data_IF_250802586778
#
_entry.id   IF_250802586778
#
_cell.length_a   1.000
_cell.length_b   1.000
_cell.length_c   1.000
_cell.angle_alpha   90.00
_cell.angle_beta   90.00
_cell.angle_gamma   90.00
#
_symmetry.space_group_name_H-M   'P 1'
#
loop_
_entity.id
_entity.type
_entity.pdbx_description
1 polymer ?
#
# COMPACT_ATOMS: atom_id res chain seq x y z
N UNK A 1 -5.97 14.97 -14.62
CA UNK A 1 -4.38 14.02 -15.09
C UNK A 1 -3.38 15.88 -15.08
N UNK A 2 -2.96 15.85 -13.21
CA UNK A 2 -2.42 17.01 -12.99
C UNK A 2 -1.40 16.23 -12.34
N UNK A 3 -0.33 15.71 -12.61
CA UNK A 3 0.95 15.19 -12.56
C UNK A 3 2.12 16.47 -12.77
N UNK A 4 1.91 17.46 -13.37
CA UNK A 4 2.91 17.81 -14.45
C UNK A 4 3.84 18.86 -13.62
N UNK A 5 3.60 19.41 -12.92
CA UNK A 5 4.40 20.45 -11.60
C UNK A 5 6.14 19.62 -11.38
N UNK A 6 6.27 18.28 -10.94
CA UNK A 6 7.15 17.87 -10.63
C UNK A 6 7.80 16.53 -11.34
N UNK A 7 8.72 17.31 -12.08
CA UNK A 7 9.32 16.07 -12.82
C UNK A 7 9.71 14.39 -12.42
N UNK A 8 9.95 14.83 -11.12
CA UNK A 8 10.16 13.11 -10.57
C UNK A 8 8.80 12.47 -10.43
N UNK A 9 7.85 13.17 -9.97
CA UNK A 9 6.67 11.96 -10.18
C UNK A 9 6.43 11.41 -11.50
N UNK A 10 6.52 12.46 -12.52
CA UNK A 10 6.13 11.86 -13.82
C UNK A 10 6.87 10.84 -14.56
N UNK A 11 8.43 11.24 -14.08
CA UNK A 11 9.21 9.93 -14.04
C UNK A 11 8.79 8.63 -13.01
N UNK A 12 8.46 8.57 -12.32
CA UNK A 12 7.91 7.52 -11.14
C UNK A 12 6.92 6.81 -12.09
N UNK A 13 5.83 8.10 -12.52
CA UNK A 13 4.70 7.15 -13.57
C UNK A 13 5.03 6.25 -14.19
N UNK A 14 6.01 6.98 -15.61
CA UNK A 14 6.45 6.27 -16.67
C UNK A 14 7.19 5.43 -15.99
N UNK A 15 7.75 5.24 -15.16
CA UNK A 15 8.71 3.72 -14.84
C UNK A 15 7.73 2.60 -14.20
N UNK A 16 6.76 3.13 -13.70
CA UNK A 16 5.47 2.07 -13.28
C UNK A 16 4.32 1.66 -13.85
N UNK A 17 4.18 2.39 -15.35
CA UNK A 17 2.82 2.50 -16.04
C UNK A 17 3.07 1.07 -16.41
N UNK A 18 4.12 0.47 -17.25
CA UNK A 18 4.50 -0.65 -17.97
C UNK A 18 3.76 -1.63 -17.23
N UNK A 19 4.06 -1.69 -15.51
CA UNK A 19 4.64 -2.58 -14.69
C UNK A 19 2.71 -3.05 -13.84
N UNK A 20 2.22 -1.68 -13.84
CA UNK A 20 0.67 -1.62 -13.52
C UNK A 20 -0.29 -2.31 -14.58
N UNK A 21 0.36 -2.41 -15.73
CA UNK A 21 -0.55 -3.13 -16.87
C UNK A 21 -0.42 -4.24 -16.56
N UNK A 22 1.05 -4.93 -16.79
CA UNK A 22 1.67 -6.09 -16.51
C UNK A 22 1.00 -7.14 -15.45
N UNK A 23 0.88 -6.15 -14.33
CA UNK A 23 0.06 -7.23 -12.92
C UNK A 23 -1.19 -7.40 -13.15
N UNK A 24 -1.76 -6.28 -13.48
CA UNK A 24 -3.61 -6.68 -14.13
C UNK A 24 -3.71 -7.10 -15.10
N UNK A 25 -2.95 -8.26 -16.36
CA UNK A 25 -3.10 -8.47 -16.99
C UNK A 25 -1.89 -10.00 -16.65
N UNK A 26 -1.60 -10.10 -15.75
CA UNK A 26 -1.02 -11.30 -15.43
C UNK A 26 -1.72 -12.46 -15.21
N UNK A 27 -1.56 -13.97 -15.42
CA UNK A 27 -2.28 -15.04 -15.44
C UNK A 27 -1.98 -15.76 -13.83
N UNK A 28 -0.80 -15.04 -13.57
CA UNK A 28 -0.17 -16.06 -12.34
C UNK A 28 -0.58 -14.77 -11.25
N UNK A 29 -1.39 -13.61 -11.60
CA UNK A 29 -1.58 -12.67 -10.19
C UNK A 29 -2.58 -13.79 -9.41
N UNK A 30 -2.76 -13.67 -8.20
CA UNK A 30 -3.32 -13.94 -7.34
C UNK A 30 -4.60 -12.62 -6.63
N UNK A 31 -5.90 -12.72 -7.05
CA UNK A 31 -7.10 -11.76 -6.57
C UNK A 31 -7.73 -11.69 -4.97
N UNK A 32 -7.14 -10.77 -4.70
CA UNK A 32 -7.99 -11.27 -2.89
C UNK A 32 -8.85 -9.52 -3.16
N UNK A 33 -10.15 -10.08 -2.61
CA UNK A 33 -11.36 -9.38 -1.87
C UNK A 33 -10.54 -8.52 -0.53
N UNK A 34 -10.94 -7.59 -0.15
CA UNK A 34 -10.67 -6.59 1.41
C UNK A 34 -11.22 -7.78 2.73
N UNK A 35 -11.96 -8.28 2.75
CA UNK A 35 -12.83 -9.13 3.59
C UNK A 35 -11.42 -10.58 3.86
N UNK A 36 -10.82 -11.08 2.32
CA UNK A 36 -9.99 -12.38 2.67
C UNK A 36 -8.73 -11.68 2.52
N UNK A 37 -7.94 -10.72 2.05
CA UNK A 37 -6.85 -10.17 2.48
C UNK A 37 -6.88 -10.07 3.91
N UNK A 38 -7.69 -9.26 4.98
CA UNK A 38 -7.18 -8.52 6.12
C UNK A 38 -7.40 -9.80 6.93
N UNK A 39 -8.34 -11.23 6.12
CA UNK A 39 -8.25 -12.55 7.26
C UNK A 39 -7.23 -13.06 6.76
N UNK A 40 -6.64 -12.95 5.47
CA UNK A 40 -4.82 -13.32 5.48
C UNK A 40 -4.08 -12.86 6.74
N UNK A 41 -4.15 -11.66 6.19
CA UNK A 41 -3.23 -10.70 7.11
C UNK A 41 -3.37 -10.91 8.66
N UNK A 42 -4.37 -11.32 9.11
CA UNK A 42 -4.67 -11.62 10.47
C UNK A 42 -3.64 -13.05 11.12
N UNK A 43 -3.18 -13.28 10.68
CA UNK A 43 -1.88 -14.30 11.17
C UNK A 43 -0.82 -13.77 11.55
N UNK A 44 -0.91 -12.19 10.81
CA UNK A 44 0.49 -11.55 11.71
C UNK A 44 0.01 -10.23 12.28
N UNK A 45 -1.37 -9.99 11.88
CA UNK A 45 -1.35 -8.83 12.95
C UNK A 45 -3.68 -8.27 12.33
N UNK A 46 -4.03 -7.92 13.62
CA UNK A 46 -5.53 -7.65 13.68
C UNK A 46 -5.40 -6.57 13.92
N UNK A 47 -5.80 -5.78 12.41
CA UNK A 47 -6.41 -4.18 12.60
C UNK A 47 -7.42 -4.41 13.16
N UNK A 48 -8.38 -2.63 13.71
CA UNK A 48 -9.35 -2.62 14.19
C UNK A 48 -10.19 -1.92 12.79
N UNK A 49 -11.56 -2.31 12.68
CA UNK A 49 -12.11 -1.91 11.27
C UNK A 49 -11.77 -0.44 10.71
N UNK A 50 -11.14 0.72 11.43
CA UNK A 50 -11.50 2.04 10.96
C UNK A 50 -9.40 1.94 9.85
N UNK A 51 -8.77 1.33 10.07
CA UNK A 51 -7.55 0.89 9.61
C UNK A 51 -8.07 -0.20 7.93
N UNK A 52 -9.21 -0.81 8.14
CA UNK A 52 -9.57 -1.67 7.25
C UNK A 52 -10.04 -0.87 5.52
N UNK A 53 -8.53 -0.17 5.15
CA UNK A 53 -8.95 0.47 3.78
C UNK A 53 -8.81 -0.75 2.42
N UNK A 54 -8.17 -1.43 2.35
CA UNK A 54 -8.01 -2.66 1.45
C UNK A 54 -9.26 -3.02 0.89
N UNK A 55 -9.67 -2.90 -0.28
CA UNK A 55 -11.04 -2.81 -0.92
C UNK A 55 -10.76 -4.24 -1.88
N UNK A 56 -9.55 -4.52 -2.35
CA UNK A 56 -9.01 -5.56 -3.00
C UNK A 56 -7.62 -5.11 -3.80
N UNK A 57 -6.70 -6.70 -3.71
CA UNK A 57 -5.23 -6.33 -4.30
C UNK A 57 -5.02 -7.71 -5.03
N UNK A 58 -4.45 -7.32 -5.87
CA UNK A 58 -3.85 -8.44 -6.78
C UNK A 58 -2.20 -8.15 -6.32
N UNK A 59 -1.68 -9.62 -6.13
CA UNK A 59 -0.21 -9.65 -5.91
C UNK A 59 0.11 -10.83 -7.00
N UNK A 60 1.29 -10.63 -7.47
CA UNK A 60 2.56 -11.22 -8.47
C UNK A 60 3.79 -11.43 -7.99
N UNK A 61 4.14 -12.19 -7.51
CA UNK A 61 5.09 -12.52 -7.25
C UNK A 61 5.65 -11.49 -6.63
N UNK A 62 6.47 -10.51 -6.49
CA UNK A 62 7.38 -9.74 -5.52
C UNK A 62 6.52 -8.09 -5.19
N UNK A 63 5.31 -8.08 -5.83
CA UNK A 63 4.44 -6.69 -6.53
C UNK A 63 2.98 -7.14 -6.18
N UNK A 64 2.39 -6.02 -5.66
CA UNK A 64 0.93 -5.74 -5.61
C UNK A 64 0.56 -4.53 -6.08
N UNK A 65 -0.48 -4.48 -6.57
CA UNK A 65 -1.14 -3.69 -6.93
C UNK A 65 -2.79 -3.61 -6.18
N UNK A 66 -3.15 -2.79 -5.07
CA UNK A 66 -4.22 -2.66 -4.42
C UNK A 66 -4.92 -1.53 -4.72
N UNK A 67 -6.76 -1.76 -4.66
CA UNK A 67 -7.67 -0.92 -3.98
C UNK A 67 -7.82 -0.12 -2.95
N UNK A 68 -7.94 0.92 -2.73
CA UNK A 68 -8.27 1.32 -1.24
C UNK A 68 -9.20 2.27 -1.02
N UNK A 69 -10.08 2.47 -0.50
CA UNK A 69 -11.47 2.73 -0.24
C UNK A 69 -11.39 3.03 1.40
N UNK A 70 -11.17 4.32 1.69
CA UNK A 70 -10.88 4.99 3.60
C UNK A 70 -12.15 5.07 4.39
N UNK A 71 -13.09 4.54 5.09
CA UNK A 71 -13.81 4.99 5.51
C UNK A 71 -13.85 6.69 5.76
N UNK A 72 -15.02 7.10 6.11
CA UNK A 72 -15.70 8.58 5.90
C UNK A 72 -15.17 9.07 6.96
N UNK A 73 -15.02 8.62 7.96
CA UNK A 73 -14.22 8.99 9.29
C UNK A 73 -13.25 9.13 9.48
N UNK A 74 -12.48 10.30 9.39
CA UNK A 74 -11.11 10.49 10.05
C UNK A 74 -11.38 10.51 11.66
N UNK A 75 -9.49 9.66 11.55
CA UNK A 75 -9.47 9.43 13.64
C UNK A 75 -8.90 10.70 13.81
N UNK A 76 -9.45 11.54 14.88
CA UNK A 76 -8.83 12.53 15.02
C UNK A 76 -8.42 13.75 14.33
N UNK A 77 -10.03 13.99 13.33
CA UNK A 77 -9.95 14.93 12.44
C UNK A 77 -10.04 16.43 12.85
N UNK A 78 -10.64 16.81 13.81
CA UNK A 78 -10.86 17.97 14.72
C UNK A 78 -9.37 18.16 14.97
N UNK A 79 -8.78 17.37 15.46
CA UNK A 79 -7.67 17.60 16.39
C UNK A 79 -5.99 17.53 15.71
N UNK A 80 -6.25 17.49 14.45
CA UNK A 80 -5.31 17.56 13.87
C UNK A 80 -5.23 18.74 12.32
N UNK A 81 -4.81 19.98 11.91
CA UNK A 81 -4.67 20.57 11.25
C UNK A 81 -4.04 19.92 9.65
N UNK A 82 -3.37 18.84 10.17
CA UNK A 82 -2.42 18.32 8.96
C UNK A 82 -3.00 17.11 8.53
N UNK A 83 -3.92 16.67 9.37
CA UNK A 83 -4.89 15.25 8.85
C UNK A 83 -5.13 15.17 7.07
N UNK A 84 -5.69 16.21 6.79
CA UNK A 84 -5.69 16.83 5.02
C UNK A 84 -4.21 16.13 4.34
N UNK A 85 -2.81 15.80 4.77
CA UNK A 85 -1.93 16.16 4.08
C UNK A 85 -1.34 14.68 4.87
N UNK A 86 -1.70 14.27 5.73
CA UNK A 86 -1.06 13.46 6.37
C UNK A 86 -2.22 12.47 7.09
N UNK A 87 -2.92 11.91 6.48
CA UNK A 87 -3.84 11.15 7.00
C UNK A 87 -3.45 9.86 7.80
N UNK A 88 -3.42 9.62 9.10
CA UNK A 88 -2.42 8.49 9.35
C UNK A 88 -3.09 6.72 9.17
N UNK A 89 -4.51 6.41 9.02
CA UNK A 89 -5.15 5.84 8.68
C UNK A 89 -4.86 5.24 7.56
N UNK A 90 -4.89 6.51 6.21
CA UNK A 90 -4.74 6.62 4.64
C UNK A 90 -3.46 5.69 4.37
N UNK A 91 -2.32 6.74 5.38
CA UNK A 91 -0.89 6.24 5.06
C UNK A 91 -0.71 4.99 5.53
N UNK A 92 -1.04 4.65 6.97
CA UNK A 92 -1.00 3.21 7.32
C UNK A 92 -1.53 1.84 6.08
N UNK A 93 -2.59 2.43 5.94
CA UNK A 93 -3.58 1.55 5.01
C UNK A 93 -2.78 1.37 3.76
N UNK A 94 -1.51 2.22 3.46
CA UNK A 94 -0.47 2.20 2.23
C UNK A 94 -0.07 1.20 2.52
N UNK A 95 0.79 1.41 4.08
CA UNK A 95 2.17 0.74 4.43
C UNK A 95 1.18 -0.75 4.61
N UNK A 96 -0.06 -1.27 4.58
CA UNK A 96 -0.44 -2.25 4.57
C UNK A 96 -0.62 -3.32 4.17
N UNK A 97 -0.43 -2.75 2.67
CA UNK A 97 -0.37 -3.65 1.21
C UNK A 97 0.96 -4.08 0.68
N UNK A 98 2.32 -3.33 1.82
CA UNK A 98 3.42 -4.11 1.61
C UNK A 98 3.58 -5.05 2.68
N UNK A 99 3.27 -4.58 3.87
CA UNK A 99 2.85 -5.71 5.12
C UNK A 99 2.17 -7.31 4.45
N UNK A 100 1.32 -6.84 3.99
CA UNK A 100 0.43 -8.57 3.06
C UNK A 100 1.54 -8.52 1.93
N UNK A 101 1.72 -7.81 0.95
CA UNK A 101 2.44 -8.56 0.05
C UNK A 101 3.96 -9.49 0.33
N UNK A 102 4.52 -8.93 1.69
CA UNK A 102 5.99 -9.65 2.17
C UNK A 102 5.52 -10.91 3.15
N UNK A 103 4.59 -10.68 3.66
CA UNK A 103 4.10 -11.77 4.48
C UNK A 103 2.85 -13.17 3.80
N UNK A 104 2.36 -12.80 2.76
CA UNK A 104 1.59 -13.76 2.07
C UNK A 104 2.77 -14.54 1.31
N UNK A 105 3.93 -14.44 0.85
CA UNK A 105 4.69 -14.84 0.48
C UNK A 105 5.24 -16.16 0.69
N UNK A 106 5.51 -17.06 -0.09
CA UNK A 106 6.02 -18.68 0.27
C UNK A 106 7.17 -18.40 0.92
N UNK A 107 7.87 -17.38 0.81
CA UNK A 107 9.47 -17.36 1.33
C UNK A 107 9.51 -16.61 3.24
N UNK A 108 8.11 -16.55 3.67
CA UNK A 108 8.57 -16.04 4.92
C UNK A 108 7.65 -17.73 5.46
N UNK A 109 8.65 -17.94 6.49
CA UNK A 109 8.78 -19.14 7.21
C UNK A 109 8.13 -19.26 8.49
N UNK A 110 7.13 -20.43 8.45
CA UNK A 110 5.73 -20.57 9.37
C UNK A 110 6.83 -20.15 10.46
N UNK A 111 5.68 -19.24 11.19
CA UNK A 111 6.06 -18.97 12.85
C UNK A 111 7.06 -17.33 12.96
N UNK A 112 6.99 -16.97 11.65
CA UNK A 112 8.25 -15.58 11.40
C UNK A 112 7.23 -14.52 10.07
N UNK A 113 7.58 -13.59 10.99
CA UNK A 113 6.59 -12.45 10.38
C UNK A 113 7.82 -11.53 9.97
N UNK A 114 7.57 -10.41 8.88
CA UNK A 114 7.87 -9.09 8.46
C UNK A 114 7.66 -8.33 9.39
N UNK A 115 8.03 -7.61 10.02
CA UNK A 115 7.72 -5.93 10.55
C UNK A 115 8.41 -5.15 10.01
N UNK A 116 7.69 -4.09 9.91
CA UNK A 116 8.05 -2.50 8.98
C UNK A 116 9.13 -2.05 10.42
N UNK A 117 10.22 -2.20 10.00
CA UNK A 117 11.38 -1.30 11.07
C UNK A 117 12.15 0.01 10.85
N UNK A 118 11.32 0.75 9.75
CA UNK A 118 11.67 1.44 9.56
C UNK A 118 11.57 2.37 7.93
N UNK A 119 11.28 3.68 7.94
CA UNK A 119 10.63 4.62 6.30
C UNK A 119 12.37 5.27 6.49
N UNK A 120 12.43 5.00 5.20
CA UNK A 120 13.50 6.52 4.46
C UNK A 120 13.06 7.27 3.83
N UNK A 121 12.23 7.38 3.26
CA UNK A 121 11.70 8.67 2.39
C UNK A 121 9.93 8.47 2.12
N UNK A 122 9.40 9.37 3.04
CA UNK A 122 7.62 9.49 1.82
C UNK A 122 7.95 10.85 0.96
N UNK A 123 7.43 10.78 -0.44
CA UNK A 123 7.35 11.99 -0.94
C UNK A 123 5.41 12.29 -1.80
N UNK A 124 5.11 12.86 -1.04
CA UNK A 124 3.99 13.26 -1.65
C UNK A 124 3.70 14.36 -2.48
N UNK A 125 3.03 14.74 -3.30
CA UNK A 125 2.53 15.46 -4.39
C UNK A 125 1.25 16.48 -3.24
N UNK A 126 2.09 18.08 -3.58
CA UNK A 126 0.53 19.00 -3.17
C UNK A 126 -0.63 18.84 -3.70
N UNK A 127 -0.87 17.57 -4.45
CA UNK A 127 -2.39 17.56 -4.83
C UNK A 127 -2.80 16.21 -4.07
N UNK A 128 -2.33 15.92 -3.24
CA UNK A 128 -2.57 14.45 -1.66
C UNK A 128 -3.29 15.43 -1.07
N UNK A 129 -4.51 15.16 -1.01
CA UNK A 129 -5.90 15.46 -0.43
C UNK A 129 -6.39 14.75 0.05
N UNK A 130 -6.41 14.34 1.39
CA UNK A 130 -7.28 12.97 2.41
C UNK A 130 -8.76 13.07 2.57
N UNK A 131 -8.87 14.74 2.34
CA UNK A 131 -10.50 15.38 2.96
C UNK A 131 -11.37 14.73 1.50
N UNK A 132 -10.25 15.04 0.54
CA UNK A 132 -11.34 15.05 -1.20
C UNK A 132 -11.35 13.68 -1.60
N UNK A 133 -10.19 12.57 -1.15
CA UNK A 133 -9.80 11.62 -2.07
C UNK A 133 -10.08 10.52 -0.80
N UNK A 134 -10.55 9.50 -0.95
CA UNK A 134 -10.83 8.16 -0.30
C UNK A 134 -10.45 7.26 -0.57
N UNK A 135 -10.93 6.94 -2.46
CA UNK A 135 -10.27 5.72 -3.08
C UNK A 135 -8.74 6.38 -3.58
N UNK A 136 -7.91 5.05 -3.47
CA UNK A 136 -6.68 4.88 -3.55
C UNK A 136 -6.32 3.79 -4.73
N UNK A 137 -5.04 4.00 -5.62
CA UNK A 137 -4.45 3.44 -6.05
C UNK A 137 -2.94 2.66 -5.86
N UNK A 138 -3.01 1.64 -4.94
CA UNK A 138 -1.73 1.25 -3.57
C UNK A 138 -1.07 0.58 -4.97
N UNK A 139 0.27 0.88 -5.42
CA UNK A 139 1.55 -0.36 -6.09
C UNK A 139 2.56 -0.78 -5.13
N UNK A 140 2.78 -1.44 -4.63
CA UNK A 140 4.01 -2.04 -3.76
C UNK A 140 4.70 -3.35 -4.72
N UNK A 141 6.40 -3.25 -4.21
CA UNK A 141 7.31 -4.04 -5.00
C UNK A 141 8.19 -3.78 -3.69
N UNK A 142 8.61 -4.99 -3.27
CA UNK A 142 9.40 -5.35 -2.61
C UNK A 142 10.77 -5.84 -3.37
N UNK A 143 11.74 -6.21 -2.41
CA UNK A 143 13.20 -6.27 -2.86
C UNK A 143 13.68 -7.09 -1.44
N UNK A 144 14.08 -8.63 -1.44
CA UNK A 144 14.51 -9.25 -0.48
C UNK A 144 15.75 -8.74 -0.35
N UNK A 145 16.92 -8.57 0.49
CA UNK A 145 18.12 -8.41 0.77
C UNK A 145 18.63 -9.19 1.04
N UNK A 146 18.46 -10.81 2.49
CA UNK A 146 19.04 -11.57 2.96
C UNK A 146 17.10 -12.19 3.45
N UNK A 147 17.30 -13.11 4.40
CA UNK A 147 16.40 -13.62 4.49
C UNK A 147 15.89 -12.99 5.65
N UNK A 148 15.94 -12.38 6.40
CA UNK A 148 15.26 -11.32 7.66
C UNK A 148 15.21 -10.04 7.02
N UNK A 149 15.89 -9.26 6.17
CA UNK A 149 15.81 -7.80 5.66
C UNK A 149 15.38 -7.65 4.27
N UNK A 150 14.37 -6.64 4.12
CA UNK A 150 13.80 -6.31 2.87
C UNK A 150 13.51 -4.87 2.89
N UNK A 151 13.55 -4.46 1.44
CA UNK A 151 12.97 -3.13 1.51
C UNK A 151 11.65 -2.90 0.36
N UNK A 152 11.10 -2.42 0.83
CA UNK A 152 9.51 -1.89 0.17
C UNK A 152 9.57 -0.62 -0.23
N UNK A 153 9.18 -0.33 -1.55
CA UNK A 153 8.48 0.63 -2.33
C UNK A 153 7.03 0.74 -2.72
N UNK A 154 6.27 1.99 -2.33
CA UNK A 154 5.41 1.63 -2.79
C UNK A 154 4.85 3.30 -3.56
N UNK A 155 4.04 3.09 -4.30
CA UNK A 155 3.18 4.31 -4.63
C UNK A 155 2.00 4.31 -5.13
N UNK A 156 1.24 5.77 -4.51
CA UNK A 156 -0.47 5.94 -4.64
C UNK A 156 -0.47 7.26 -5.31
#
# INVERSE_FOLDING_TARGET
MLLIENPRFSTYKRLIADRLDSIRSSPSAEKLNGGRAYKLFSKVVDYADFFHGIKSIVIDKNEALAEIQMPDSHVGGDESSVTKHCDTASIDAFIQVSGLLINSRKACPPGQVFVASGLENITMSRHCDFDVHKDWSVYAIFTLIDDVHSTVTFLF
#
